data_IF_398547857501
#
_entry.id   IF_398547857501
#
_cell.length_a   1.000
_cell.length_b   1.000
_cell.length_c   1.000
_cell.angle_alpha   90.00
_cell.angle_beta   90.00
_cell.angle_gamma   90.00
#
_symmetry.space_group_name_H-M   'P 1'
#
loop_
_entity.id
_entity.type
_entity.pdbx_description
1 polymer ?
#
# COMPACT_ATOMS: atom_id res chain seq x y z
N UNK A 1 -34.99 1.09 -8.40
CA UNK A 1 -34.87 -0.15 -8.47
C UNK A 1 -34.27 -0.21 -6.63
N UNK A 2 -33.89 0.02 -6.02
CA UNK A 2 -34.16 -0.26 -4.53
C UNK A 2 -34.86 0.05 -3.73
N UNK A 3 -35.93 0.36 -4.45
CA UNK A 3 -37.67 0.57 -3.96
C UNK A 3 -37.98 -0.91 -3.99
N UNK A 4 -37.47 -1.37 -5.29
CA UNK A 4 -38.06 -2.94 -5.17
C UNK A 4 -36.94 -4.35 -4.91
N UNK A 5 -35.49 -4.13 -4.68
CA UNK A 5 -34.50 -4.63 -3.93
C UNK A 5 -34.36 -3.87 -3.85
N UNK A 6 -34.28 -3.84 -2.11
CA UNK A 6 -33.74 -3.07 -1.00
C UNK A 6 -32.51 -3.66 -0.48
N UNK A 7 -31.81 -4.74 -0.48
CA UNK A 7 -30.88 -5.48 -0.35
C UNK A 7 -30.19 -5.70 -1.33
N UNK A 8 -30.39 -5.53 -2.77
CA UNK A 8 -29.11 -4.95 -3.77
C UNK A 8 -27.96 -4.39 -3.80
N UNK A 9 -27.34 -4.47 -4.13
CA UNK A 9 -26.05 -3.70 -4.14
C UNK A 9 -25.80 -3.60 -5.53
N UNK A 10 -25.66 -2.16 -6.25
CA UNK A 10 -25.50 -1.77 -7.22
C UNK A 10 -24.71 -0.53 -7.98
N UNK A 11 -23.62 -1.54 -8.70
CA UNK A 11 -22.36 -0.69 -8.91
C UNK A 11 -22.53 -0.26 -9.99
N UNK A 12 -21.66 0.75 -10.57
CA UNK A 12 -21.66 1.40 -12.02
C UNK A 12 -20.07 1.32 -12.15
N UNK A 13 -20.30 0.53 -13.66
CA UNK A 13 -18.78 0.75 -14.63
C UNK A 13 -18.98 1.97 -15.13
N UNK A 14 -18.31 3.11 -14.60
CA UNK A 14 -18.18 4.31 -15.62
C UNK A 14 -16.90 5.10 -15.39
N UNK A 15 -16.13 4.81 -16.64
CA UNK A 15 -14.67 5.77 -16.86
C UNK A 15 -14.88 6.63 -17.03
N UNK A 16 -16.10 7.97 -17.02
CA UNK A 16 -16.36 9.54 -17.44
C UNK A 16 -15.86 9.97 -16.15
N UNK A 17 -15.85 11.49 -16.19
CA UNK A 17 -15.82 12.07 -14.92
C UNK A 17 -16.81 12.53 -14.95
N UNK A 18 -18.47 11.86 -15.15
CA UNK A 18 -19.70 12.22 -14.40
C UNK A 18 -19.72 12.37 -13.47
N UNK A 19 -19.90 13.21 -12.21
CA UNK A 19 -20.25 13.70 -11.19
C UNK A 19 -21.57 12.64 -10.41
N UNK A 20 -21.51 12.72 -8.88
CA UNK A 20 -22.72 12.00 -8.14
C UNK A 20 -23.58 10.85 -8.40
N UNK A 21 -22.16 10.03 -9.02
CA UNK A 21 -22.82 8.56 -9.79
C UNK A 21 -23.18 7.94 -8.33
N UNK A 22 -22.72 7.93 -6.85
CA UNK A 22 -22.58 7.21 -5.73
C UNK A 22 -23.70 8.11 -4.98
N UNK A 23 -24.13 9.58 -4.84
CA UNK A 23 -24.28 10.42 -4.61
C UNK A 23 -26.04 10.09 -4.53
N UNK A 24 -26.83 9.76 -3.49
CA UNK A 24 -28.27 9.84 -3.32
C UNK A 24 -28.97 10.67 -3.78
N UNK A 25 -30.15 9.61 -4.70
CA UNK A 25 -31.04 10.87 -5.58
C UNK A 25 -31.32 12.23 -4.96
N UNK A 26 -31.60 12.12 -3.95
CA UNK A 26 -32.11 13.41 -2.97
C UNK A 26 -31.24 14.45 -3.07
N UNK A 27 -30.31 14.37 -3.31
CA UNK A 27 -28.82 15.45 -3.58
C UNK A 27 -28.78 15.09 -5.28
N UNK A 28 -29.70 15.15 -5.82
CA UNK A 28 -29.44 14.83 -7.52
C UNK A 28 -28.09 14.11 -8.03
N UNK A 29 -27.85 12.74 -7.02
CA UNK A 29 -26.80 12.05 -7.46
C UNK A 29 -28.02 10.96 -8.38
N UNK A 30 -27.12 10.27 -8.72
CA UNK A 30 -27.44 8.71 -9.73
C UNK A 30 -28.37 7.94 -8.50
N UNK A 31 -27.74 7.46 -7.66
CA UNK A 31 -27.77 6.85 -6.60
C UNK A 31 -27.37 4.81 -6.97
N UNK A 32 -26.12 4.91 -7.64
CA UNK A 32 -25.52 3.32 -7.18
C UNK A 32 -25.09 3.60 -5.77
N UNK A 33 -24.98 2.37 -5.15
CA UNK A 33 -23.98 2.07 -4.23
C UNK A 33 -22.57 2.16 -4.73
N UNK A 34 -22.01 1.74 -5.04
CA UNK A 34 -20.39 1.92 -6.05
C UNK A 34 -20.11 2.48 -7.25
N UNK A 35 -18.98 2.68 -7.80
CA UNK A 35 -18.63 3.78 -8.49
C UNK A 35 -17.32 2.70 -8.98
N UNK A 36 -16.98 1.53 -10.06
CA UNK A 36 -15.38 1.19 -10.31
C UNK A 36 -14.35 2.34 -9.94
N UNK A 37 -13.23 1.75 -9.62
CA UNK A 37 -12.17 2.79 -9.88
C UNK A 37 -11.30 2.43 -10.79
N UNK A 38 -11.87 3.15 -12.49
CA UNK A 38 -11.09 2.71 -13.29
C UNK A 38 -9.73 3.11 -13.73
N UNK A 39 -9.73 4.59 -13.27
CA UNK A 39 -8.65 5.08 -13.07
C UNK A 39 -7.11 4.37 -12.21
N UNK A 40 -7.91 4.14 -11.24
CA UNK A 40 -7.04 3.49 -9.97
C UNK A 40 -6.21 2.26 -11.05
N UNK A 41 -7.10 1.46 -11.41
CA UNK A 41 -7.20 0.35 -12.27
C UNK A 41 -6.33 0.44 -12.55
N UNK A 42 -6.22 1.50 -13.90
CA UNK A 42 -5.40 1.53 -15.19
C UNK A 42 -4.09 2.20 -14.46
N UNK A 43 -4.27 2.93 -13.98
CA UNK A 43 -2.75 3.43 -12.77
C UNK A 43 -1.92 2.54 -12.67
N UNK A 44 -2.93 1.92 -12.03
CA UNK A 44 -2.02 0.90 -11.06
C UNK A 44 -1.39 -0.60 -11.64
N UNK A 45 -1.94 -0.74 -13.25
CA UNK A 45 -1.37 -1.91 -14.08
C UNK A 45 -0.52 -1.66 -14.74
N UNK A 46 -0.46 -0.53 -14.86
CA UNK A 46 0.50 0.60 -15.86
C UNK A 46 1.96 0.92 -15.06
N UNK A 47 1.76 1.03 -13.49
CA UNK A 47 2.59 1.23 -13.02
C UNK A 47 3.53 -0.05 -12.24
N UNK A 48 2.79 -1.24 -12.41
CA UNK A 48 3.48 -2.18 -12.09
C UNK A 48 3.70 -3.16 -13.54
N UNK A 49 3.56 -2.67 -14.66
CA UNK A 49 4.03 -2.71 -16.14
C UNK A 49 5.53 -2.21 -16.61
N UNK A 50 5.73 -1.13 -15.58
CA UNK A 50 6.54 -0.48 -15.93
C UNK A 50 8.05 -0.82 -15.29
N UNK A 51 9.26 -0.53 -16.47
CA UNK A 51 10.53 -1.17 -15.51
C UNK A 51 10.68 -0.36 -14.29
N UNK A 52 11.72 -0.84 -13.50
CA UNK A 52 12.16 -1.39 -12.56
C UNK A 52 12.56 0.41 -12.43
N UNK A 53 13.70 1.02 -12.99
CA UNK A 53 14.41 1.84 -13.78
C UNK A 53 13.62 3.19 -13.69
N UNK A 54 12.26 3.16 -14.22
CA UNK A 54 11.07 3.86 -14.52
C UNK A 54 10.60 4.94 -13.99
N UNK A 55 10.11 3.73 -12.80
CA UNK A 55 9.05 3.83 -11.59
C UNK A 55 9.35 5.22 -11.12
N UNK A 56 10.65 5.75 -10.80
CA UNK A 56 10.70 6.93 -10.70
C UNK A 56 9.72 7.91 -11.18
N UNK A 57 9.08 8.06 -12.90
CA UNK A 57 8.97 8.98 -13.11
C UNK A 57 7.11 8.57 -13.59
N UNK A 58 7.27 7.46 -12.85
CA UNK A 58 5.35 6.88 -12.76
C UNK A 58 5.28 6.63 -11.71
N UNK A 59 5.62 7.63 -10.84
CA UNK A 59 5.41 7.05 -8.84
C UNK A 59 3.82 7.77 -9.12
N UNK A 60 3.40 9.13 -9.84
CA UNK A 60 2.35 9.84 -9.38
C UNK A 60 1.26 8.40 -9.88
N UNK A 61 1.47 7.36 -10.88
CA UNK A 61 -0.07 6.53 -10.63
C UNK A 61 -0.46 5.88 -9.70
N UNK A 62 0.71 5.55 -8.75
CA UNK A 62 0.23 4.87 -7.50
C UNK A 62 -0.41 5.85 -6.28
N UNK A 63 -0.04 7.44 -6.12
CA UNK A 63 -0.50 8.24 -5.58
C UNK A 63 -1.77 8.96 -5.69
N UNK A 64 -2.08 9.26 -7.40
CA UNK A 64 -3.11 10.02 -8.08
C UNK A 64 -4.65 9.55 -7.70
N UNK A 65 -4.88 8.70 -7.63
CA UNK A 65 -6.27 7.92 -7.12
C UNK A 65 -6.73 8.46 -5.51
N UNK A 66 -5.60 8.77 -4.74
CA UNK A 66 -5.86 9.65 -3.66
C UNK A 66 -6.48 10.99 -3.66
N UNK A 67 -6.49 11.57 -5.07
CA UNK A 67 -6.42 13.26 -5.37
C UNK A 67 -8.41 13.11 -5.67
N UNK A 68 -8.93 12.00 -5.92
CA UNK A 68 -9.70 12.12 -6.51
C UNK A 68 -11.19 11.01 -5.31
N UNK A 69 -10.09 10.11 -4.62
CA UNK A 69 -11.20 8.72 -4.33
C UNK A 69 -12.46 9.54 -3.10
N UNK A 70 -12.13 10.14 -2.41
CA UNK A 70 -13.32 10.53 -1.65
C UNK A 70 -14.26 11.49 -2.96
N UNK A 71 -14.53 11.70 -3.97
CA UNK A 71 -15.24 12.16 -4.90
C UNK A 71 -16.92 11.30 -4.98
N UNK A 72 -16.37 10.22 -5.03
CA UNK A 72 -17.34 8.83 -4.90
C UNK A 72 -17.16 7.96 -3.85
N UNK A 73 -17.97 7.10 -3.36
CA UNK A 73 -18.07 5.83 -3.16
C UNK A 73 -17.27 4.15 -4.13
N UNK A 74 -15.64 4.30 -4.09
CA UNK A 74 -15.34 3.68 -5.28
C UNK A 74 -14.91 2.15 -4.75
N UNK A 75 -14.92 1.71 -5.77
CA UNK A 75 -14.91 0.19 -5.56
C UNK A 75 -13.57 -0.32 -6.44
N UNK A 76 -12.64 -0.80 -5.83
CA UNK A 76 -11.28 -1.39 -6.93
C UNK A 76 -11.28 -2.66 -7.83
N UNK A 77 -11.70 -2.53 -8.64
CA UNK A 77 -11.82 -3.54 -9.85
C UNK A 77 -10.54 -3.84 -10.60
N UNK A 78 -10.15 -5.20 -10.32
CA UNK A 78 -9.93 -6.11 -11.23
C UNK A 78 -10.36 -7.13 -11.56
N UNK A 79 -11.14 -6.67 -12.86
CA UNK A 79 -11.72 -7.62 -13.43
C UNK A 79 -12.05 -8.48 -14.40
N UNK A 80 -12.73 -8.94 -15.19
CA UNK A 80 -12.86 -10.17 -16.25
C UNK A 80 -12.28 -9.46 -17.30
N UNK A 81 -12.75 -8.17 -17.79
CA UNK A 81 -12.20 -7.16 -18.88
C UNK A 81 -10.12 -7.04 -18.98
N UNK A 82 -9.90 -7.11 -17.39
CA UNK A 82 -8.40 -6.93 -17.46
C UNK A 82 -7.31 -8.65 -17.48
N UNK A 83 -8.28 -9.31 -17.79
CA UNK A 83 -7.83 -11.00 -18.60
C UNK A 83 -8.36 -11.54 -19.44
N UNK A 84 -8.98 -10.70 -19.80
CA UNK A 84 -9.64 -11.25 -21.00
C UNK A 84 -9.39 -10.67 -22.81
N UNK A 85 -9.17 -11.45 -24.37
CA UNK A 85 -9.04 -10.75 -25.09
C UNK A 85 -7.55 -10.48 -25.50
N UNK A 86 -6.94 -11.18 -25.23
CA UNK A 86 -5.42 -10.46 -26.26
C UNK A 86 -4.82 -9.42 -24.83
N UNK A 87 -5.60 -9.32 -23.84
CA UNK A 87 -4.93 -8.23 -22.43
C UNK A 87 -3.67 -8.78 -21.68
N UNK A 88 -3.47 -10.20 -21.52
CA UNK A 88 -3.26 -10.72 -21.03
C UNK A 88 -3.34 -10.80 -19.48
N UNK A 89 -3.13 -11.60 -18.54
CA UNK A 89 -3.18 -11.88 -17.28
C UNK A 89 -3.03 -11.09 -16.07
N UNK A 90 -3.60 -10.74 -15.29
CA UNK A 90 -2.58 -9.26 -14.33
C UNK A 90 -1.10 -10.34 -13.70
N UNK A 91 -0.56 -11.22 -13.13
CA UNK A 91 0.55 -11.64 -13.34
C UNK A 91 1.32 -11.51 -14.49
N UNK A 92 1.09 -11.54 -15.62
CA UNK A 92 1.69 -11.55 -16.92
C UNK A 92 2.04 -9.88 -17.46
N UNK A 93 0.99 -9.10 -17.15
CA UNK A 93 1.25 -7.69 -16.91
C UNK A 93 2.72 -7.10 -16.63
N UNK A 94 2.95 -7.73 -15.53
CA UNK A 94 3.88 -7.66 -14.68
C UNK A 94 5.47 -7.04 -15.24
N UNK A 95 6.40 -6.36 -14.71
CA UNK A 95 7.68 -6.54 -15.69
C UNK A 95 8.46 -7.29 -14.67
N UNK A 96 9.30 -7.87 -15.91
CA UNK A 96 10.29 -8.37 -14.87
C UNK A 96 10.21 -9.87 -15.72
N UNK A 97 11.11 -10.97 -14.75
CA UNK A 97 11.42 -12.26 -14.90
C UNK A 97 10.29 -12.82 -13.62
N UNK A 98 10.08 -14.52 -14.02
CA UNK A 98 8.90 -14.93 -13.54
C UNK A 98 8.88 -14.48 -11.70
N UNK A 99 10.16 -14.78 -11.08
CA UNK A 99 10.31 -14.63 -9.88
C UNK A 99 9.47 -13.61 -9.12
N UNK A 100 10.21 -11.92 -10.01
CA UNK A 100 9.70 -11.32 -10.04
C UNK A 100 8.60 -10.15 -9.99
N UNK A 101 7.90 -10.99 -11.27
CA UNK A 101 6.36 -10.90 -11.50
C UNK A 101 5.85 -11.52 -10.29
N UNK A 102 6.21 -12.69 -9.46
CA UNK A 102 5.53 -13.12 -8.78
C UNK A 102 5.24 -12.66 -7.31
N UNK A 103 6.70 -11.94 -6.87
CA UNK A 103 6.62 -10.85 -5.95
C UNK A 103 5.60 -9.79 -6.21
N UNK A 104 6.22 -9.24 -7.09
CA UNK A 104 5.06 -8.23 -7.55
C UNK A 104 3.92 -8.26 -7.51
N UNK A 105 2.97 -9.48 -7.82
CA UNK A 105 1.67 -10.12 -7.72
C UNK A 105 1.03 -9.58 -6.09
N UNK A 106 2.13 -10.17 -5.03
CA UNK A 106 1.60 -10.00 -3.81
C UNK A 106 1.60 -8.55 -3.40
N UNK A 107 2.69 -7.50 -3.50
CA UNK A 107 2.72 -5.93 -3.61
C UNK A 107 1.59 -5.28 -4.26
N UNK A 108 1.37 -5.88 -5.62
CA UNK A 108 0.21 -5.63 -6.39
C UNK A 108 -1.40 -5.55 -5.23
N UNK A 109 -1.74 -6.96 -5.05
CA UNK A 109 -2.91 -7.39 -4.29
C UNK A 109 -2.35 -6.36 -2.72
N UNK A 110 -1.25 -7.03 -2.26
CA UNK A 110 -1.38 -5.73 -0.90
C UNK A 110 -1.76 -4.46 -1.22
N UNK A 111 -1.18 -3.80 -2.09
CA UNK A 111 -1.43 -2.37 -2.30
C UNK A 111 -3.37 -2.14 -2.49
N UNK A 112 -3.68 -3.13 -3.16
CA UNK A 112 -5.37 -3.16 -3.34
C UNK A 112 -6.37 -3.14 -2.46
N UNK A 113 -5.80 -4.21 -1.37
CA UNK A 113 -6.45 -4.38 -0.06
C UNK A 113 -5.82 -3.51 0.98
N UNK A 114 -4.87 -3.14 0.77
CA UNK A 114 -4.80 -1.99 1.99
C UNK A 114 -4.79 -0.85 1.38
N UNK A 115 -4.96 -0.20 -0.01
CA UNK A 115 -5.64 1.19 -0.26
C UNK A 115 -7.32 0.91 -0.01
N UNK A 116 -7.81 2.45 0.50
CA UNK A 116 -9.10 2.76 0.97
C UNK A 116 -10.25 1.90 -0.63
N UNK A 117 -11.39 1.66 0.34
CA UNK A 117 -12.63 1.51 -1.43
C UNK A 117 -12.78 -0.23 -1.24
N UNK A 118 -13.95 -0.81 -1.36
CA UNK A 118 -14.53 -1.90 -1.65
C UNK A 118 -13.28 -2.70 -2.74
N UNK A 119 -13.43 -3.43 -2.27
CA UNK A 119 -12.46 -4.73 -3.88
C UNK A 119 -12.90 -5.98 -4.26
N UNK A 120 -13.00 -5.81 -5.60
CA UNK A 120 -13.69 -6.85 -6.56
C UNK A 120 -12.18 -7.63 -7.45
N UNK A 121 -12.54 -8.68 -6.98
CA UNK A 121 -10.89 -9.61 -8.07
C UNK A 121 -12.04 -10.89 -8.64
N UNK A 122 -11.39 -10.77 -10.10
CA UNK A 122 -12.17 -11.63 -10.66
C UNK A 122 -12.01 -13.15 -10.12
N UNK A 123 -12.62 -13.87 -10.62
CA UNK A 123 -12.03 -15.62 -10.47
C UNK A 123 -11.30 -16.02 -10.82
N UNK A 124 -10.18 -16.37 -10.79
CA UNK A 124 -8.96 -17.24 -11.11
C UNK A 124 -7.61 -16.60 -10.54
N UNK A 125 -7.96 -15.11 -10.35
CA UNK A 125 -6.61 -14.56 -10.31
C UNK A 125 -6.21 -14.63 -9.17
N UNK A 126 -6.41 -14.96 -8.15
CA UNK A 126 -6.65 -15.42 -6.92
C UNK A 126 -5.26 -16.41 -6.71
N UNK A 127 -5.22 -17.51 -8.00
CA UNK A 127 -4.43 -18.43 -8.18
C UNK A 127 -3.09 -17.61 -8.91
N UNK A 128 -3.05 -16.65 -9.84
CA UNK A 128 -2.04 -16.15 -10.06
C UNK A 128 -1.95 -16.82 -11.56
N UNK A 129 -2.90 -17.17 -12.34
CA UNK A 129 -2.76 -17.88 -13.36
C UNK A 129 -2.24 -17.25 -14.61
N UNK A 130 -1.89 -17.90 -15.71
CA UNK A 130 -1.05 -17.16 -16.82
C UNK A 130 -2.09 -16.98 -18.16
N UNK A 131 -2.86 -18.02 -18.01
CA UNK A 131 -3.90 -18.40 -19.18
C UNK A 131 -4.82 -17.05 -19.02
N UNK A 132 -5.37 -16.20 -19.89
CA UNK A 132 -6.71 -15.38 -19.92
C UNK A 132 -7.60 -16.33 -19.78
N UNK A 133 -8.54 -15.77 -19.20
CA UNK A 133 -9.86 -16.44 -19.02
C UNK A 133 -10.62 -16.92 -19.75
N UNK A 134 -11.88 -17.61 -19.99
CA UNK A 134 -12.21 -18.23 -21.26
C UNK A 134 -13.97 -18.86 -20.79
N UNK A 135 -14.72 -18.38 -21.18
CA UNK A 135 -16.18 -18.99 -20.32
C UNK A 135 -16.57 -20.18 -20.81
N UNK A 136 -15.69 -20.80 -21.59
CA UNK A 136 -15.69 -21.91 -22.24
C UNK A 136 -14.82 -22.82 -21.83
N UNK A 137 -14.13 -22.49 -20.70
CA UNK A 137 -13.14 -23.46 -20.04
C UNK A 137 -13.31 -23.18 -18.58
N UNK A 138 -12.90 -24.23 -17.72
CA UNK A 138 -12.56 -24.66 -16.43
C UNK A 138 -11.60 -23.63 -16.03
N UNK A 139 -11.35 -22.74 -15.05
CA UNK A 139 -10.21 -22.22 -14.35
C UNK A 139 -9.39 -23.26 -14.18
N UNK A 140 -8.20 -23.17 -14.38
CA UNK A 140 -6.68 -23.96 -13.79
C UNK A 140 -6.31 -24.31 -13.16
N UNK A 141 -6.88 -25.41 -12.01
CA UNK A 141 -6.90 -25.74 -10.89
C UNK A 141 -5.77 -26.10 -10.51
N UNK A 142 -5.30 -27.02 -11.30
CA UNK A 142 -4.58 -27.99 -11.38
C UNK A 142 -2.74 -27.08 -11.73
N UNK A 143 -3.56 -25.62 -11.25
CA UNK A 143 -2.30 -24.62 -11.28
C UNK A 143 -1.35 -24.73 -9.79
N UNK A 144 -2.82 -25.03 -8.63
CA UNK A 144 -2.44 -24.91 -7.27
C UNK A 144 -1.19 -26.37 -7.07
N UNK A 145 -1.04 -27.32 -7.75
CA UNK A 145 0.12 -28.63 -7.87
C UNK A 145 1.54 -27.76 -7.57
N UNK A 146 2.17 -26.51 -8.60
CA UNK A 146 2.84 -26.22 -8.04
C UNK A 146 3.10 -24.96 -6.92
N UNK A 147 4.57 -24.51 -6.35
CA UNK A 147 4.68 -24.11 -5.26
C UNK A 147 4.30 -22.83 -5.28
N UNK A 148 4.08 -22.11 -6.16
CA UNK A 148 4.36 -20.69 -6.47
C UNK A 148 2.53 -20.69 -6.60
N UNK A 149 1.78 -20.92 -6.92
CA UNK A 149 0.54 -20.88 -7.38
C UNK A 149 -0.31 -21.20 -5.74
N UNK A 150 0.39 -22.59 -5.44
CA UNK A 150 -0.49 -22.96 -4.08
C UNK A 150 0.01 -21.67 -2.69
N UNK A 151 1.25 -21.31 -2.93
CA UNK A 151 1.65 -20.11 -1.92
C UNK A 151 0.70 -19.11 -2.16
N UNK A 152 0.59 -18.44 -3.22
CA UNK A 152 0.05 -17.36 -3.74
C UNK A 152 -1.59 -17.56 -3.30
N UNK A 153 -2.13 -18.16 -4.14
CA UNK A 153 -3.87 -18.32 -3.48
C UNK A 153 -3.49 -18.33 -1.88
N UNK A 154 -2.99 -18.86 -0.97
CA UNK A 154 -3.04 -19.02 0.73
C UNK A 154 -2.55 -17.56 0.87
N UNK A 155 -1.62 -17.06 0.31
CA UNK A 155 -1.39 -15.30 1.00
C UNK A 155 -3.22 -14.61 0.56
N UNK A 156 -2.87 -14.93 -0.60
CA UNK A 156 -4.90 -14.04 -1.00
C UNK A 156 -5.59 -14.52 0.17
N UNK A 157 -5.35 -15.83 0.48
CA UNK A 157 -7.06 -15.84 1.41
C UNK A 157 -6.37 -15.42 2.92
N UNK A 158 -5.03 -15.61 3.26
CA UNK A 158 -4.54 -14.64 4.23
C UNK A 158 -5.07 -13.34 3.92
N UNK A 159 -4.17 -12.74 2.79
CA UNK A 159 -5.23 -10.98 3.02
C UNK A 159 -6.15 -10.58 3.11
N UNK A 160 -7.32 -11.17 2.76
CA UNK A 160 -8.77 -11.28 2.51
C UNK A 160 -8.80 -11.55 4.00
N UNK A 161 -8.61 -12.64 4.92
CA UNK A 161 -8.51 -12.29 6.57
C UNK A 161 -7.96 -11.55 7.02
N UNK A 162 -7.22 -10.97 7.12
CA UNK A 162 -6.40 -9.82 7.25
C UNK A 162 -7.57 -8.25 6.94
N UNK A 163 -7.97 -8.34 5.71
CA UNK A 163 -8.40 -6.98 5.57
C UNK A 163 -9.97 -7.14 6.00
N UNK A 164 -10.82 -8.43 6.41
CA UNK A 164 -11.96 -8.90 7.03
C UNK A 164 -11.95 -8.61 8.37
N UNK A 165 -10.79 -8.60 9.23
CA UNK A 165 -10.32 -8.62 10.54
C UNK A 165 -10.31 -7.76 11.29
N UNK A 166 -9.46 -6.74 10.31
CA UNK A 166 -8.43 -5.20 11.05
C UNK A 166 -9.73 -4.21 10.66
N UNK A 167 -10.41 -3.40 11.45
CA UNK A 167 -11.65 -2.67 11.22
C UNK A 167 -10.87 -1.65 10.46
N UNK A 168 -9.43 -0.95 10.94
CA UNK A 168 -8.81 0.30 10.29
C UNK A 168 -8.91 -0.39 8.34
N UNK A 169 -9.24 -1.32 8.05
CA UNK A 169 -9.12 -1.82 6.76
C UNK A 169 -10.54 -1.31 6.16
N UNK A 170 -11.84 -1.49 6.79
CA UNK A 170 -12.69 -1.45 5.94
C UNK A 170 -13.79 -0.51 6.70
N UNK A 171 -13.59 -0.25 8.28
CA UNK A 171 -14.43 0.96 8.95
C UNK A 171 -14.04 2.24 8.53
N UNK A 172 -14.66 2.84 7.92
CA UNK A 172 -14.06 4.26 7.40
C UNK A 172 -13.24 4.48 6.81
N UNK A 173 -13.67 3.71 5.25
CA UNK A 173 -12.67 3.94 4.03
C UNK A 173 -12.94 4.90 3.49
N UNK A 174 -14.15 5.50 3.63
CA UNK A 174 -14.54 6.97 2.28
C UNK A 174 -14.83 7.61 3.34
N UNK A 175 -14.15 8.17 4.93
CA UNK A 175 -13.84 9.15 5.53
C UNK A 175 -12.39 9.19 5.15
N UNK A 176 -11.71 10.76 4.85
CA UNK A 176 -10.74 11.19 4.63
C UNK A 176 -9.74 11.36 5.86
N UNK A 177 -10.59 11.89 7.19
CA UNK A 177 -9.92 11.07 8.43
C UNK A 177 -9.19 10.01 8.24
N UNK A 178 -9.75 8.94 7.81
CA UNK A 178 -9.39 7.24 7.84
C UNK A 178 -7.63 6.88 7.04
N UNK A 179 -7.65 8.26 6.49
CA UNK A 179 -6.19 7.51 5.53
C UNK A 179 -5.14 8.82 5.69
N UNK A 180 -4.03 8.38 5.90
CA UNK A 180 -2.74 9.52 5.98
C UNK A 180 -1.78 8.94 5.40
N UNK A 181 -1.26 9.89 4.32
CA UNK A 181 0.38 9.72 3.70
C UNK A 181 1.79 9.64 4.52
N UNK A 182 2.21 9.08 4.98
CA UNK A 182 3.42 8.91 5.59
C UNK A 182 4.50 9.03 5.07
N UNK A 183 4.63 8.17 3.74
CA UNK A 183 6.04 8.18 2.54
C UNK A 183 5.18 8.48 1.54
N UNK A 184 5.27 9.26 0.35
CA UNK A 184 4.51 8.90 -0.79
C UNK A 184 5.56 10.12 -2.03
N UNK A 185 6.35 10.72 -1.49
CA UNK A 185 7.11 11.90 -2.51
C UNK A 185 8.58 10.97 -2.58
N UNK A 186 9.05 10.04 -2.07
CA UNK A 186 10.42 8.74 -2.01
C UNK A 186 10.40 8.02 -3.54
N UNK A 187 10.39 8.90 -4.54
CA UNK A 187 10.32 8.57 -6.10
C UNK A 187 11.42 7.74 -6.50
N UNK A 188 12.24 8.03 -6.48
CA UNK A 188 13.82 7.20 -6.46
C UNK A 188 13.68 6.00 -6.05
N UNK A 189 13.11 5.81 -4.19
CA UNK A 189 13.48 4.93 -3.73
C UNK A 189 12.32 3.40 -3.94
N UNK A 190 11.47 4.03 -4.63
CA UNK A 190 9.63 3.37 -4.91
C UNK A 190 9.68 2.99 -3.79
N UNK A 191 9.05 3.87 -2.80
CA UNK A 191 8.65 3.16 -1.38
C UNK A 191 7.52 4.07 -1.16
N UNK A 192 6.35 3.49 -1.26
CA UNK A 192 5.10 4.49 -0.41
C UNK A 192 4.86 3.39 0.98
N UNK A 193 4.45 4.79 1.86
CA UNK A 193 4.23 4.16 3.02
C UNK A 193 2.19 5.13 3.26
N UNK A 194 1.34 4.88 4.13
CA UNK A 194 0.27 5.07 4.51
C UNK A 194 -0.12 4.74 5.63
N UNK A 195 -1.00 5.31 6.56
CA UNK A 195 -2.07 4.93 7.69
C UNK A 195 -3.47 4.40 6.96
N UNK A 196 -4.11 3.43 7.83
CA UNK A 196 -5.29 3.25 7.55
C UNK A 196 -5.39 3.29 9.17
N UNK A 197 -6.95 4.15 9.53
CA UNK A 197 -7.12 4.73 11.45
C UNK A 197 -8.54 4.04 11.23
N UNK A 198 -8.86 3.57 12.01
CA UNK A 198 -10.21 3.14 12.13
C UNK A 198 -10.71 2.50 13.79
N UNK A 199 -11.75 2.20 14.40
CA UNK A 199 -12.01 1.75 16.02
C UNK A 199 -10.85 2.44 16.52
N UNK A 200 -10.34 2.96 16.47
CA UNK A 200 -9.41 3.71 17.50
C UNK A 200 -7.69 2.53 17.14
N UNK A 201 -7.86 2.28 15.82
CA UNK A 201 -6.48 1.13 15.11
C UNK A 201 -5.78 2.04 14.94
N UNK A 202 -4.85 1.70 14.48
CA UNK A 202 -3.68 2.30 13.61
C UNK A 202 -2.83 1.33 12.67
N UNK A 203 -3.04 1.06 11.63
CA UNK A 203 -2.46 0.40 10.53
C UNK A 203 -1.12 0.90 9.76
N UNK A 204 -0.13 0.80 9.56
CA UNK A 204 1.00 1.48 8.82
C UNK A 204 1.20 0.37 7.56
N UNK A 205 0.39 0.66 6.52
CA UNK A 205 1.18 -0.30 5.24
C UNK A 205 2.34 0.64 4.47
N UNK A 206 3.15 0.04 4.20
CA UNK A 206 4.52 0.18 3.61
C UNK A 206 4.20 -0.91 2.10
N UNK A 207 5.32 -0.06 0.96
CA UNK A 207 5.26 -0.84 0.12
C UNK A 207 6.44 -0.32 -0.72
N UNK A 208 7.51 -1.51 -0.61
CA UNK A 208 8.76 -0.75 -1.80
C UNK A 208 8.38 -1.86 -3.40
N UNK A 209 8.51 -0.66 -4.07
CA UNK A 209 8.41 -1.58 -5.10
C UNK A 209 9.72 -1.79 -6.11
N UNK A 210 10.75 -1.64 -5.97
CA UNK A 210 12.26 -1.47 -6.30
C UNK A 210 12.11 -3.00 -6.23
N UNK A 211 13.44 -3.73 -7.42
CA UNK A 211 14.12 -4.92 -7.29
C UNK A 211 15.08 -4.65 -6.05
N UNK A 212 15.07 -3.63 -5.57
CA UNK A 212 16.74 -3.63 -4.36
C UNK A 212 15.74 -3.91 -3.13
N UNK A 213 16.67 -3.99 -2.05
CA UNK A 213 16.19 -4.07 -0.71
C UNK A 213 16.53 -2.58 -0.04
N UNK A 214 15.78 -2.35 0.62
CA UNK A 214 16.34 -0.77 1.78
C UNK A 214 16.38 -1.55 3.28
N UNK A 215 17.52 -0.92 3.58
CA UNK A 215 17.99 -1.05 4.97
C UNK A 215 18.00 -0.24 5.75
N UNK A 216 17.31 -0.17 6.89
CA UNK A 216 16.96 0.75 7.77
C UNK A 216 16.32 1.99 7.46
N UNK A 217 14.99 1.85 6.45
CA UNK A 217 14.74 2.92 5.80
C UNK A 217 13.79 3.59 7.17
N UNK A 218 14.01 4.89 6.91
CA UNK A 218 13.09 5.91 7.93
C UNK A 218 11.86 6.28 7.48
N UNK A 219 10.67 6.18 8.51
CA UNK A 219 9.05 6.36 7.95
C UNK A 219 9.20 7.50 9.47
N UNK A 220 8.37 8.71 9.05
CA UNK A 220 8.36 9.65 9.94
C UNK A 220 7.04 9.85 10.53
N UNK A 221 6.76 9.30 12.09
CA UNK A 221 5.44 9.86 12.77
C UNK A 221 5.07 10.88 13.33
N UNK A 222 4.18 10.99 13.45
CA UNK A 222 3.33 12.24 14.60
C UNK A 222 3.09 11.76 15.73
N UNK A 223 3.16 10.65 15.92
CA UNK A 223 3.09 9.99 17.94
C UNK A 223 3.85 8.86 17.72
N UNK A 224 4.93 8.86 19.32
CA UNK A 224 5.40 7.61 19.19
C UNK A 224 5.05 6.50 19.26
N UNK A 225 5.36 5.28 18.98
CA UNK A 225 4.47 4.29 18.76
C UNK A 225 5.36 2.74 19.05
N UNK A 226 5.01 1.72 19.45
CA UNK A 226 5.63 0.22 19.03
C UNK A 226 5.01 0.03 17.74
N UNK A 227 5.29 -0.94 16.83
CA UNK A 227 5.00 -1.16 15.70
C UNK A 227 5.19 -2.59 15.86
N UNK A 228 4.12 -3.63 15.51
CA UNK A 228 4.27 -4.96 15.21
C UNK A 228 3.61 -5.52 13.69
N UNK A 229 4.12 -6.50 13.09
CA UNK A 229 4.18 -6.89 12.12
C UNK A 229 2.81 -7.74 12.12
N UNK A 230 1.99 -7.14 11.29
CA UNK A 230 0.81 -8.02 11.20
C UNK A 230 0.65 -9.40 9.63
N UNK A 231 1.25 -8.13 8.49
CA UNK A 231 1.45 -9.13 7.30
C UNK A 231 3.08 -8.71 7.04
N UNK A 232 3.65 -9.81 5.85
CA UNK A 232 4.54 -9.45 4.79
C UNK A 232 4.27 -10.38 3.91
N UNK A 233 4.66 -9.51 2.81
CA UNK A 233 4.59 -10.01 1.29
C UNK A 233 5.56 -10.96 1.27
N UNK A 234 6.67 -10.95 1.79
CA UNK A 234 8.04 -11.58 1.43
C UNK A 234 8.29 -12.72 2.36
N UNK A 235 7.36 -13.31 3.24
CA UNK A 235 7.77 -14.54 3.77
C UNK A 235 7.36 -15.77 3.67
N UNK A 236 8.14 -16.64 4.02
CA UNK A 236 8.52 -18.03 3.11
C UNK A 236 7.35 -18.41 3.57
N UNK A 237 6.40 -18.68 4.01
CA UNK A 237 4.90 -19.21 3.97
C UNK A 237 4.44 -18.82 2.26
N UNK A 238 4.82 -17.83 1.96
CA UNK A 238 4.18 -17.26 0.88
C UNK A 238 4.92 -17.27 -0.14
N UNK A 239 5.91 -18.16 -0.33
CA UNK A 239 7.19 -17.78 -1.52
C UNK A 239 7.70 -17.02 -1.64
N UNK A 240 8.06 -15.92 -0.53
CA UNK A 240 8.82 -14.88 -0.23
C UNK A 240 10.46 -15.15 0.20
N UNK A 241 11.10 -13.86 -0.20
CA UNK A 241 12.44 -14.33 0.00
C UNK A 241 13.19 -13.69 1.25
N UNK A 242 12.46 -13.51 2.14
CA UNK A 242 13.05 -13.62 3.61
C UNK A 242 13.19 -14.36 4.14
N UNK A 243 14.90 -14.38 4.86
CA UNK A 243 15.25 -15.37 6.14
C UNK A 243 15.32 -15.32 6.94
N UNK A 244 15.40 -16.11 7.85
CA UNK A 244 15.88 -16.27 9.17
C UNK A 244 15.00 -15.63 9.91
N UNK A 245 14.75 -15.35 11.40
CA UNK A 245 13.91 -14.68 12.39
C UNK A 245 14.14 -13.30 12.42
N UNK A 246 12.74 -12.79 11.77
CA UNK A 246 12.55 -11.22 11.89
C UNK A 246 12.18 -10.66 13.66
N UNK A 247 12.95 -9.68 14.14
CA UNK A 247 12.26 -8.91 14.87
C UNK A 247 10.27 -8.27 14.35
N UNK A 248 9.63 -8.99 14.79
CA UNK A 248 8.11 -8.63 14.79
C UNK A 248 7.74 -7.30 15.67
N UNK A 249 8.26 -6.89 16.36
CA UNK A 249 8.21 -6.10 17.23
C UNK A 249 9.25 -4.81 17.32
N UNK A 250 9.12 -3.30 16.63
CA UNK A 250 9.93 -2.25 16.33
C UNK A 250 8.90 -0.81 17.10
N UNK A 251 10.24 0.03 17.54
CA UNK A 251 9.65 1.14 18.30
C UNK A 251 10.05 2.44 17.21
N UNK A 252 9.35 3.61 17.68
CA UNK A 252 9.93 4.78 17.15
C UNK A 252 11.21 5.21 18.15
N UNK A 253 11.93 6.19 17.24
CA UNK A 253 13.15 6.96 18.09
C UNK A 253 12.96 8.35 18.42
N UNK A 254 12.78 8.99 18.84
CA UNK A 254 13.00 10.61 19.05
C UNK A 254 13.38 11.06 18.00
N UNK A 255 13.63 12.09 17.01
CA UNK A 255 13.86 12.65 15.75
C UNK A 255 13.19 12.82 14.54
N UNK A 256 12.70 13.40 13.88
CA UNK A 256 12.07 13.20 12.38
C UNK A 256 12.08 14.45 11.87
N UNK A 257 11.56 15.18 10.77
CA UNK A 257 11.36 15.95 10.09
C UNK A 257 9.49 16.36 9.30
N UNK A 258 9.95 17.89 9.08
CA UNK A 258 8.16 18.44 8.86
C UNK A 258 7.09 17.99 9.60
N UNK A 259 7.32 18.07 10.91
CA UNK A 259 6.26 18.08 11.91
C UNK A 259 6.03 16.67 12.24
N UNK A 260 6.59 15.70 12.11
CA UNK A 260 6.81 14.66 12.25
C UNK A 260 7.83 13.99 13.55
N UNK A 261 7.84 14.10 14.38
CA UNK A 261 8.81 14.27 15.13
C UNK A 261 9.45 12.50 16.24
N UNK A 262 8.72 11.26 15.33
CA UNK A 262 9.11 10.31 15.85
C UNK A 262 9.73 9.60 14.68
N UNK A 263 10.56 8.17 14.37
CA UNK A 263 11.53 8.22 13.30
C UNK A 263 11.09 6.83 13.70
N UNK A 264 10.43 5.52 12.53
CA UNK A 264 10.37 4.11 13.00
C UNK A 264 11.03 4.01 11.79
N UNK A 265 12.30 3.19 12.01
CA UNK A 265 13.31 2.50 10.96
C UNK A 265 12.58 0.85 10.68
N UNK A 266 12.64 0.81 8.98
CA UNK A 266 12.70 -0.34 8.85
C UNK A 266 12.97 -0.89 8.12
N UNK A 267 13.05 -2.26 8.06
CA UNK A 267 14.07 -3.22 6.53
C UNK A 267 12.81 -3.50 5.70
N UNK A 268 12.84 -3.01 4.28
CA UNK A 268 12.45 -3.60 3.23
C UNK A 268 12.88 -4.25 2.39
N UNK A 269 12.04 -5.66 1.90
CA UNK A 269 12.96 -6.62 0.93
C UNK A 269 12.43 -5.71 -0.23
N UNK A 270 13.18 -6.11 -1.57
CA UNK A 270 13.16 -5.95 -2.58
C UNK A 270 11.19 -6.52 -2.98
N UNK A 271 10.65 -5.26 -4.03
CA UNK A 271 9.23 -6.05 -4.49
C UNK A 271 8.54 -6.01 -3.30
N UNK A 272 8.38 -5.68 -2.32
CA UNK A 272 8.11 -6.32 -0.80
C UNK A 272 7.42 -5.40 -0.05
N UNK A 273 6.40 -5.69 0.80
CA UNK A 273 5.59 -5.09 1.69
C UNK A 273 5.25 -5.56 2.72
N UNK A 274 4.49 -4.74 3.47
CA UNK A 274 4.41 -4.86 5.11
C UNK A 274 3.14 -4.14 5.69
N UNK A 275 2.84 -4.82 6.20
CA UNK A 275 1.14 -4.50 7.67
C UNK A 275 1.91 -4.37 8.53
N UNK A 276 2.17 -2.98 9.55
CA UNK A 276 2.71 -3.20 10.53
C UNK A 276 1.10 -2.41 11.82
N UNK A 277 1.12 -3.25 13.02
CA UNK A 277 0.37 -2.53 13.96
C UNK A 277 0.72 -1.40 14.65
N UNK A 278 0.51 -0.27 15.24
CA UNK A 278 0.46 0.86 15.79
C UNK A 278 0.19 0.24 16.49
N UNK A 279 0.82 0.35 17.96
CA UNK A 279 0.50 1.13 19.66
C UNK A 279 0.78 2.42 19.95
N UNK A 280 0.47 3.35 20.26
CA UNK A 280 0.97 4.33 20.26
C UNK A 280 1.52 4.36 22.25
N UNK A 281 2.37 4.93 22.16
CA UNK A 281 3.25 4.74 23.22
C UNK A 281 2.98 6.68 24.33
N UNK A 282 3.62 6.49 25.24
CA UNK A 282 3.73 7.91 26.25
C UNK A 282 4.84 8.44 25.60
N UNK A 283 4.72 9.70 25.31
CA UNK A 283 6.25 10.38 24.88
C UNK A 283 7.32 10.32 25.48
N UNK A 284 8.79 10.36 25.41
CA UNK A 284 9.79 10.12 26.46
C UNK A 284 9.74 11.52 27.51
N UNK A 285 9.53 11.54 28.40
CA UNK A 285 9.79 12.91 29.13
C UNK A 285 10.98 13.59 28.95
N UNK A 286 12.07 12.89 29.06
CA UNK A 286 13.58 13.25 28.19
C UNK A 286 13.66 14.00 26.73
N UNK A 287 12.52 13.45 26.20
CA UNK A 287 12.94 13.57 24.74
C UNK A 287 13.08 15.55 24.36
N UNK A 288 12.20 16.51 24.81
CA UNK A 288 12.65 17.61 24.76
C UNK A 288 13.80 17.75 25.40
N UNK A 289 14.39 17.53 26.34
CA UNK A 289 15.56 17.69 27.12
C UNK A 289 16.81 17.34 26.26
N UNK A 290 16.73 16.02 25.72
CA UNK A 290 17.69 15.27 24.55
C UNK A 290 17.66 15.98 23.64
N UNK A 291 16.51 16.60 22.79
CA UNK A 291 16.55 17.51 21.66
C UNK A 291 17.04 18.67 21.58
N UNK A 292 17.06 19.11 23.23
CA UNK A 292 17.60 20.19 23.29
C UNK A 292 19.13 20.16 23.24
N UNK A 293 19.85 19.12 24.02
CA UNK A 293 21.17 18.84 24.28
C UNK A 293 21.93 18.21 22.69
N UNK A 294 21.00 17.80 21.74
CA UNK A 294 21.84 17.38 20.39
C UNK A 294 21.80 18.54 19.99
N UNK A 295 20.63 20.08 19.94
CA UNK A 295 20.57 20.95 18.96
C UNK A 295 21.38 21.85 19.68
N UNK A 296 21.84 22.18 20.92
CA UNK A 296 22.96 22.65 21.70
C UNK A 296 24.37 22.20 21.29
N UNK A 297 24.96 21.18 20.74
CA UNK A 297 25.76 20.12 20.44
C UNK A 297 26.33 20.61 19.20
N UNK A 298 25.21 19.96 18.24
CA UNK A 298 25.03 20.85 16.68
C UNK A 298 25.77 22.48 16.45
N UNK A 299 25.27 23.19 17.15
CA UNK A 299 25.56 24.61 17.32
C UNK A 299 27.27 25.11 17.60
N UNK A 300 27.47 24.28 18.55
CA UNK A 300 28.56 24.27 19.20
C UNK A 300 29.83 23.37 18.34
N UNK A 301 29.66 22.26 17.42
CA UNK A 301 30.03 22.03 16.57
C UNK A 301 30.68 22.93 15.14
N UNK A 302 29.26 23.74 14.67
CA UNK A 302 29.28 24.36 13.67
C UNK A 302 30.46 25.71 13.97
N UNK A 303 30.00 26.21 15.27
CA UNK A 303 31.25 26.83 15.53
C UNK A 303 32.43 26.82 15.96
N UNK A 304 32.80 25.67 16.22
CA UNK A 304 34.15 25.42 16.23
C UNK A 304 34.73 24.76 15.19
N UNK A 305 33.92 24.53 13.68
CA UNK A 305 34.31 24.61 12.27
C UNK A 305 34.49 25.96 12.00
N UNK A 306 33.71 26.50 12.03
CA UNK A 306 34.02 27.96 11.15
C UNK A 306 35.65 28.78 12.21
N UNK A 307 35.48 28.32 13.43
CA UNK A 307 36.67 29.01 14.03
C UNK A 307 37.66 28.45 13.68
N UNK A 308 38.07 27.32 13.20
CA UNK A 308 38.92 25.98 12.77
C UNK A 308 39.29 26.94 11.32
N UNK A 309 38.37 26.77 10.61
CA UNK A 309 38.05 27.77 9.20
C UNK A 309 38.95 29.02 8.78
N UNK A 310 38.47 29.84 9.60
CA UNK A 310 38.92 31.49 9.78
C UNK A 310 40.74 31.35 10.50
N UNK A 311 41.04 30.15 11.34
CA UNK A 311 42.62 30.52 11.93
C UNK A 311 43.46 29.51 10.81
N UNK A 312 42.95 29.04 9.41
CA UNK A 312 43.81 28.01 8.59
C UNK A 312 44.01 28.95 7.41
N UNK A 313 43.41 30.25 7.40
CA UNK A 313 43.25 31.06 6.75
C UNK A 313 44.26 32.89 6.75
N UNK A 314 44.91 32.32 8.19
CA UNK A 314 45.99 33.51 8.56
C UNK A 314 47.15 32.96 8.11
#
# INVERSE_FOLDING_TARGET
LNERWPTGIYTAEDSTNFLKVTAPTRYDGVGFDYKWDMGWMHDTLDYFATPFGERPNAYGKIVFSMHYFYNELYLLALSHDEVVHGKKTIIDKLWGTYAEKCAQLRTLYFYMYMHPGKKLNFMGNEMGHFREWDEKRELDWDLLKYPFHDAFQKYFAHLCRVYSTEPALYDGEYNPDCFEWVACESRNEGVYAWLRKGRGENLLCIMNTQDHAHKKFPLYLRFPCSAEEVLNTESPEWGGALKGRRKTKLHTTDGGVFGRDYTLTVDLPAMGSCLLRLAPEAPNPDAARISANKALNAKRRAARSTKAAANSNK
#
